data_IF_916244936549
#
_entry.id   IF_916244936549
#
_cell.length_a   1.000
_cell.length_b   1.000
_cell.length_c   1.000
_cell.angle_alpha   90.00
_cell.angle_beta   90.00
_cell.angle_gamma   90.00
#
_symmetry.space_group_name_H-M   'P 1'
#
loop_
_entity.id
_entity.type
_entity.pdbx_description
1 polymer ?
#
# COMPACT_ATOMS: atom_id res chain seq x y z
N UNK A 1 17.98 14.63 -5.98
CA UNK A 1 18.26 12.97 -6.62
C UNK A 1 18.90 12.25 -5.47
N UNK A 2 18.16 10.99 -5.13
CA UNK A 2 18.94 10.06 -4.63
C UNK A 2 20.08 8.62 -5.52
N UNK A 3 20.07 8.65 -6.72
CA UNK A 3 20.46 7.85 -7.59
C UNK A 3 19.42 6.65 -7.53
N UNK A 4 20.40 5.45 -8.21
CA UNK A 4 19.37 4.70 -8.16
C UNK A 4 19.35 3.44 -6.52
N UNK A 5 18.53 3.13 -6.08
CA UNK A 5 18.18 1.90 -5.24
C UNK A 5 17.04 1.64 -4.75
N UNK A 6 16.83 1.29 -3.78
CA UNK A 6 15.27 0.94 -3.23
C UNK A 6 14.33 1.84 -3.40
N UNK A 7 13.24 1.24 -4.09
CA UNK A 7 12.08 2.27 -4.23
C UNK A 7 11.08 1.98 -3.17
N UNK A 8 10.61 1.08 -3.20
CA UNK A 8 9.41 1.27 -2.00
C UNK A 8 9.43 -0.48 -1.77
N UNK A 9 8.89 -1.03 -0.56
CA UNK A 9 8.36 -2.44 -0.27
C UNK A 9 6.70 -2.50 0.01
N UNK A 10 6.41 -3.69 -1.08
CA UNK A 10 4.92 -4.13 -1.11
C UNK A 10 4.58 -5.18 0.20
N UNK A 11 3.67 -5.13 0.97
CA UNK A 11 2.89 -5.88 1.49
C UNK A 11 1.96 -6.45 1.20
N UNK A 12 1.93 -8.06 0.77
CA UNK A 12 0.53 -8.72 0.91
C UNK A 12 -0.13 -8.43 1.80
N UNK A 13 -1.13 -8.11 1.42
CA UNK A 13 -2.67 -8.15 2.98
C UNK A 13 -3.83 -9.05 1.73
N UNK A 14 -4.81 -9.40 3.03
CA UNK A 14 -5.90 -10.45 2.24
C UNK A 14 -6.98 -9.50 2.08
N UNK A 15 -7.05 -8.24 2.88
CA UNK A 15 -8.14 -7.38 2.42
C UNK A 15 -7.75 -6.05 2.48
N UNK A 16 -7.67 -5.08 1.16
CA UNK A 16 -7.17 -4.12 1.12
C UNK A 16 -8.05 -2.88 2.14
N UNK A 17 -9.08 -3.06 1.99
CA UNK A 17 -9.73 -2.08 2.13
C UNK A 17 -10.23 -2.01 3.77
N UNK A 18 -10.38 -3.31 4.51
CA UNK A 18 -10.37 -3.53 5.87
C UNK A 18 -8.77 -2.77 6.18
N UNK A 19 -7.93 -3.23 5.90
CA UNK A 19 -6.18 -2.62 6.10
C UNK A 19 -5.91 -1.42 6.07
N UNK A 20 -6.62 -1.10 5.04
CA UNK A 20 -6.75 0.60 4.60
C UNK A 20 -7.74 1.48 6.24
N UNK A 21 -8.76 0.60 6.43
CA UNK A 21 -9.48 1.43 7.54
C UNK A 21 -8.49 0.98 8.84
N UNK A 22 -8.32 0.23 9.30
CA UNK A 22 -7.30 -0.33 10.50
C UNK A 22 -6.09 0.70 10.45
N UNK A 23 -5.42 0.86 9.26
CA UNK A 23 -4.52 1.71 9.69
C UNK A 23 -4.93 3.30 9.49
N UNK A 24 -5.53 3.33 9.07
CA UNK A 24 -6.54 4.86 9.14
C UNK A 24 -6.70 5.29 10.33
N UNK A 25 -7.04 4.47 10.97
CA UNK A 25 -7.54 4.34 12.37
C UNK A 25 -6.62 5.03 13.32
N UNK A 26 -4.88 4.13 13.22
CA UNK A 26 -3.86 3.88 13.59
C UNK A 26 -3.16 5.64 13.65
N UNK A 27 -3.41 6.11 12.81
CA UNK A 27 -3.16 7.89 11.96
C UNK A 27 -2.53 7.65 10.76
N UNK A 28 -2.65 6.30 10.31
CA UNK A 28 -1.85 5.99 8.96
C UNK A 28 -2.76 7.16 7.57
N UNK A 29 -1.90 7.94 6.75
CA UNK A 29 -2.28 8.49 5.47
C UNK A 29 -2.08 7.84 4.49
N UNK A 30 -3.13 7.35 3.82
CA UNK A 30 -2.86 6.73 2.13
C UNK A 30 -2.64 7.98 1.37
N UNK A 31 -2.11 7.83 0.19
CA UNK A 31 -1.86 8.55 -0.79
C UNK A 31 -2.86 8.29 -1.95
N UNK A 32 -3.79 7.81 -1.84
CA UNK A 32 -5.19 7.17 -2.35
C UNK A 32 -6.16 7.31 -1.54
N UNK A 33 -7.47 7.58 -1.52
CA UNK A 33 -8.44 7.67 -1.23
C UNK A 33 -9.46 5.77 -0.65
N UNK A 34 -9.06 5.69 -1.78
CA UNK A 34 -9.59 4.11 -2.03
C UNK A 34 -8.46 2.88 -2.84
N UNK A 35 -8.58 2.10 -2.62
CA UNK A 35 -7.93 0.70 -3.54
C UNK A 35 -8.11 1.28 -5.42
N UNK A 36 -6.25 0.58 -5.75
CA UNK A 36 -6.51 1.52 -7.30
C UNK A 36 -6.08 0.48 -7.71
N UNK A 37 -6.13 -0.46 -9.35
CA UNK A 37 -5.85 -0.92 -9.70
C UNK A 37 -5.10 -1.31 -10.06
N UNK A 38 -3.83 -2.50 -9.73
CA UNK A 38 -2.61 -2.48 -9.96
C UNK A 38 -2.24 -3.81 -10.88
N UNK A 39 -1.06 -4.67 -10.94
CA UNK A 39 -1.18 -5.42 -12.41
C UNK A 39 -1.51 -6.98 -11.78
N UNK A 40 -1.41 -7.66 -12.63
CA UNK A 40 -2.16 -8.83 -12.68
C UNK A 40 -3.50 -9.09 -11.90
N UNK A 41 -4.38 -8.25 -12.00
CA UNK A 41 -5.47 -8.33 -11.23
C UNK A 41 -5.40 -8.03 -9.92
N UNK A 42 -5.01 -7.45 -9.18
CA UNK A 42 -4.38 -7.03 -7.71
C UNK A 42 -4.65 -5.25 -7.59
N UNK A 43 -5.21 -5.54 -6.42
CA UNK A 43 -5.57 -3.57 -6.00
C UNK A 43 -4.67 -3.68 -4.60
N UNK A 44 -4.21 -2.02 -5.30
CA UNK A 44 -3.42 -1.84 -4.48
C UNK A 44 -3.43 -0.53 -3.63
N UNK A 45 -3.08 -0.30 -2.25
CA UNK A 45 -2.94 1.24 -1.74
C UNK A 45 -1.27 1.75 -1.34
N UNK A 46 -0.52 3.25 -1.56
CA UNK A 46 0.32 3.13 -1.00
C UNK A 46 -0.23 4.23 0.16
N UNK A 47 1.10 3.94 1.49
CA UNK A 47 1.26 4.71 2.98
C UNK A 47 2.56 6.07 2.56
N UNK A 48 2.12 7.05 3.09
CA UNK A 48 2.12 8.28 2.74
C UNK A 48 4.01 7.86 3.58
N UNK A 49 4.91 8.52 3.14
CA UNK A 49 6.07 7.75 3.67
C UNK A 49 6.65 8.48 4.97
N UNK A 50 5.60 9.57 4.91
CA UNK A 50 6.08 10.42 6.66
C UNK A 50 5.54 9.14 7.85
N UNK A 51 4.42 8.24 8.04
CA UNK A 51 4.13 7.47 8.76
C UNK A 51 4.83 6.66 9.11
N UNK A 52 5.40 5.66 7.69
CA UNK A 52 6.17 4.79 7.46
C UNK A 52 8.20 5.15 7.53
N UNK A 53 8.00 5.78 8.75
CA UNK A 53 9.69 5.74 8.98
C UNK A 53 10.47 6.68 7.51
N UNK A 54 9.94 7.22 6.79
CA UNK A 54 10.34 7.89 5.09
C UNK A 54 10.46 6.33 4.38
N UNK A 55 9.82 5.17 4.67
CA UNK A 55 9.77 4.38 3.32
C UNK A 55 8.49 4.68 2.90
N UNK A 56 8.51 4.22 1.31
CA UNK A 56 7.37 3.96 0.99
C UNK A 56 6.98 3.06 0.85
N UNK A 57 5.47 2.58 1.35
CA UNK A 57 4.93 1.06 1.11
C UNK A 57 3.89 0.82 0.70
N UNK A 58 3.60 0.06 -0.42
CA UNK A 58 2.51 -0.59 -0.60
C UNK A 58 1.66 -1.55 -0.28
N UNK A 59 0.57 -1.68 0.08
CA UNK A 59 -0.07 -2.41 0.36
C UNK A 59 -1.16 -3.53 -0.81
N UNK A 60 -0.86 -4.05 -1.06
CA UNK A 60 -1.04 -5.15 -2.16
C UNK A 60 -2.20 -6.57 -1.99
N UNK A 61 -2.96 -6.40 -2.81
CA UNK A 61 -4.24 -7.69 -2.19
C UNK A 61 -4.03 -8.15 -3.72
N UNK A 62 -3.97 -9.37 -3.57
CA UNK A 62 -4.32 -10.72 -5.12
C UNK A 62 -5.56 -10.35 -5.15
N UNK A 63 -5.65 -11.19 -6.53
CA UNK A 63 -7.64 -11.68 -6.60
C UNK A 63 -7.45 -13.05 -5.65
N UNK A 64 -8.24 -13.73 -5.43
CA UNK A 64 -9.03 -15.01 -5.44
C UNK A 64 -8.06 -16.02 -6.02
N UNK A 65 -7.19 -16.98 -5.56
CA UNK A 65 -6.63 -17.75 -5.97
C UNK A 65 -7.97 -18.73 -6.64
N UNK A 66 -7.46 -19.16 -8.40
CA UNK A 66 -8.73 -19.88 -8.70
C UNK A 66 -8.40 -21.36 -9.07
#
# INVERSE_FOLDING_TARGET
KRGPGLHHMALRVENLEREMKRLGEEGAQFLSSTPQAGRAGTRVAFLHPKWAGGTLLELIEHPPEV
#
